data_IF_882822171325
#
_entry.id   IF_882822171325
#
_cell.length_a   1.000
_cell.length_b   1.000
_cell.length_c   1.000
_cell.angle_alpha   90.00
_cell.angle_beta   90.00
_cell.angle_gamma   90.00
#
_symmetry.space_group_name_H-M   'P 1'
#
loop_
_entity.id
_entity.type
_entity.pdbx_description
1 polymer ?
#
# COMPACT_ATOMS: atom_id res chain seq x y z
N UNK A 1 1.43 17.05 27.50
CA UNK A 1 2.17 15.63 27.50
C UNK A 1 1.36 14.53 28.06
N UNK A 2 0.45 14.07 27.55
CA UNK A 2 -0.05 12.75 28.02
C UNK A 2 -0.62 11.78 26.74
N UNK A 3 0.64 11.05 26.41
CA UNK A 3 -0.21 10.11 25.61
C UNK A 3 -1.36 8.88 26.45
N UNK A 4 -2.27 9.18 25.89
CA UNK A 4 -3.02 7.65 25.97
C UNK A 4 -3.51 6.90 24.60
N UNK A 5 -2.68 5.89 24.31
CA UNK A 5 -3.48 4.96 23.31
C UNK A 5 -5.30 4.47 23.42
N UNK A 6 -5.25 4.48 22.21
CA UNK A 6 -6.78 3.79 21.70
C UNK A 6 -7.80 3.44 22.80
N UNK A 7 -8.86 4.48 22.12
CA UNK A 7 -10.32 4.10 22.25
C UNK A 7 -11.02 5.00 21.98
N UNK A 8 -11.97 5.43 21.14
CA UNK A 8 -12.95 6.92 20.85
C UNK A 8 -13.63 6.93 22.41
N UNK A 9 -12.97 7.48 23.19
CA UNK A 9 -13.64 8.32 24.24
C UNK A 9 -14.79 9.45 23.38
N UNK A 10 -16.45 9.23 24.42
CA UNK A 10 -17.64 9.58 24.20
C UNK A 10 -17.44 11.19 24.17
N UNK A 11 -17.55 11.78 22.69
CA UNK A 11 -18.26 12.92 22.90
C UNK A 11 -18.41 13.16 21.35
N UNK A 12 -20.05 13.74 21.57
CA UNK A 12 -21.26 13.21 20.16
C UNK A 12 -21.10 14.48 19.03
N UNK A 13 -19.95 15.20 18.98
CA UNK A 13 -18.88 15.99 18.05
C UNK A 13 -18.11 15.29 17.19
N UNK A 14 -17.53 14.05 17.95
CA UNK A 14 -16.69 13.37 17.17
C UNK A 14 -17.58 12.23 16.40
N UNK A 15 -18.71 11.62 16.83
CA UNK A 15 -19.46 10.83 15.91
C UNK A 15 -20.18 11.51 14.44
N UNK A 16 -20.31 12.56 14.70
CA UNK A 16 -20.09 13.82 13.15
C UNK A 16 -19.95 13.77 12.58
N UNK A 17 -18.18 13.93 13.15
CA UNK A 17 -16.84 14.16 12.25
C UNK A 17 -16.23 12.83 11.69
N UNK A 18 -16.80 11.56 12.49
CA UNK A 18 -16.37 10.56 12.30
C UNK A 18 -17.05 9.98 10.74
N UNK A 19 -18.60 9.88 10.60
CA UNK A 19 -19.38 9.96 9.89
C UNK A 19 -19.43 10.78 8.59
N UNK A 20 -19.19 11.91 8.81
CA UNK A 20 -18.53 13.37 7.54
C UNK A 20 -17.07 12.57 7.03
N UNK A 21 -16.20 11.81 7.69
CA UNK A 21 -14.82 11.73 7.42
C UNK A 21 -15.10 10.24 6.70
N UNK A 22 -16.13 9.56 6.69
CA UNK A 22 -16.30 8.28 6.43
C UNK A 22 -16.66 8.40 5.17
N UNK A 23 -17.25 9.39 4.53
CA UNK A 23 -18.61 9.78 3.35
C UNK A 23 -17.56 10.42 2.40
N UNK A 24 -15.99 10.39 2.87
CA UNK A 24 -15.28 10.88 1.57
C UNK A 24 -13.79 9.77 1.94
N UNK A 25 -14.20 8.72 2.21
CA UNK A 25 -13.19 7.60 1.65
C UNK A 25 -13.67 6.86 0.50
N UNK A 26 -12.87 6.94 -1.12
CA UNK A 26 -13.09 6.41 -1.87
C UNK A 26 -12.43 5.04 -2.40
N UNK A 27 -13.28 4.07 -1.73
CA UNK A 27 -13.32 2.79 -1.74
C UNK A 27 -12.30 2.42 -3.16
N UNK A 28 -11.26 2.56 -3.55
CA UNK A 28 -11.04 2.39 -4.71
C UNK A 28 -9.67 1.00 -4.45
N UNK A 29 -9.57 -0.31 -5.00
CA UNK A 29 -8.98 -1.03 -4.76
C UNK A 29 -7.87 -1.45 -6.24
N UNK A 30 -7.12 -2.38 -6.80
CA UNK A 30 -6.46 -2.37 -7.49
C UNK A 30 -7.38 -3.12 -8.44
N UNK A 31 -7.60 -3.07 -9.76
CA UNK A 31 -7.82 -3.53 -10.66
C UNK A 31 -7.91 -5.12 -10.97
N UNK A 32 -8.50 -5.40 -11.20
CA UNK A 32 -8.07 -6.85 -11.89
C UNK A 32 -7.10 -6.96 -12.73
N UNK A 33 -6.08 -7.52 -12.93
CA UNK A 33 -5.39 -8.17 -14.21
C UNK A 33 -5.44 -9.28 -14.51
N UNK A 34 -5.69 -9.35 -15.94
CA UNK A 34 -6.06 -10.68 -16.62
C UNK A 34 -4.79 -11.16 -16.69
N UNK A 35 -3.51 -11.18 -16.83
CA UNK A 35 -2.44 -11.91 -16.81
C UNK A 35 -2.05 -12.92 -15.50
N UNK A 36 -2.97 -12.57 -14.29
CA UNK A 36 -2.93 -13.02 -13.31
C UNK A 36 -4.38 -13.87 -13.12
N UNK A 37 -4.56 -14.92 -13.76
CA UNK A 37 -6.04 -15.32 -13.23
C UNK A 37 -6.62 -16.57 -12.59
N UNK A 38 -5.43 -16.62 -11.65
CA UNK A 38 -5.42 -17.53 -10.89
C UNK A 38 -6.05 -17.10 -9.45
N UNK A 39 -6.42 -17.74 -8.31
CA UNK A 39 -7.19 -17.45 -7.25
C UNK A 39 -5.23 -16.92 -6.67
N UNK A 40 -4.09 -17.50 -6.60
CA UNK A 40 -3.09 -17.20 -5.91
C UNK A 40 -2.83 -16.10 -6.99
N UNK A 41 -2.46 -14.83 -5.89
CA UNK A 41 -2.34 -13.35 -5.92
C UNK A 41 -1.03 -13.15 -5.60
N UNK A 42 0.21 -14.58 -5.05
CA UNK A 42 1.56 -13.90 -4.71
C UNK A 42 2.42 -13.45 -6.00
N UNK A 43 2.35 -14.12 -7.02
CA UNK A 43 3.11 -13.24 -8.55
C UNK A 43 2.21 -11.53 -9.03
N UNK A 44 0.91 -11.74 -8.24
CA UNK A 44 0.43 -10.51 -9.37
C UNK A 44 1.00 -9.12 -7.65
N UNK A 45 1.50 -9.51 -6.48
CA UNK A 45 1.67 -8.48 -5.22
C UNK A 45 3.16 -8.31 -5.67
N UNK A 46 3.84 -9.27 -6.20
CA UNK A 46 5.51 -9.69 -6.51
C UNK A 46 5.41 -8.25 -7.21
N UNK A 47 5.15 -8.74 -9.20
CA UNK A 47 5.01 -7.75 -9.79
C UNK A 47 5.14 -6.37 -9.45
N UNK A 48 3.60 -6.39 -9.34
CA UNK A 48 3.65 -4.49 -8.51
C UNK A 48 4.44 -4.17 -7.70
N UNK A 49 4.71 -4.84 -6.62
CA UNK A 49 6.14 -4.27 -5.73
C UNK A 49 7.01 -3.87 -6.48
N UNK A 50 7.64 -4.57 -7.79
CA UNK A 50 8.44 -4.66 -8.14
C UNK A 50 8.31 -3.32 -9.50
N UNK A 51 7.40 -3.46 -9.80
CA UNK A 51 6.75 -1.87 -10.88
C UNK A 51 7.05 -0.58 -10.34
N UNK A 52 6.29 -0.52 -9.01
CA UNK A 52 6.93 0.54 -8.40
C UNK A 52 8.04 1.00 -8.05
N UNK A 53 8.33 -0.32 -7.54
CA UNK A 53 10.35 0.74 -7.25
C UNK A 53 11.37 0.81 -8.56
N UNK A 54 11.17 0.03 -9.87
CA UNK A 54 11.19 0.00 -11.15
C UNK A 54 10.88 1.77 -11.51
N UNK A 55 9.83 2.12 -11.35
CA UNK A 55 8.99 3.40 -11.35
C UNK A 55 10.36 4.34 -10.71
N UNK A 56 10.06 4.13 -9.27
CA UNK A 56 11.12 5.37 -8.72
C UNK A 56 12.06 5.20 -8.99
N UNK A 57 13.22 4.03 -9.35
CA UNK A 57 14.22 4.27 -9.97
C UNK A 57 14.53 4.86 -10.71
N UNK A 58 13.80 4.82 -12.30
CA UNK A 58 13.59 5.31 -13.88
C UNK A 58 13.07 7.09 -13.57
N UNK A 59 12.04 7.50 -13.21
CA UNK A 59 11.40 8.76 -12.99
C UNK A 59 11.68 9.52 -12.00
N UNK A 60 12.30 8.94 -10.49
CA UNK A 60 12.03 9.89 -9.45
C UNK A 60 11.01 9.73 -8.89
N UNK A 61 10.98 9.72 -7.56
CA UNK A 61 10.11 9.86 -6.33
C UNK A 61 9.00 10.64 -6.45
N UNK A 62 8.93 11.79 -7.75
CA UNK A 62 8.00 13.06 -8.06
C UNK A 62 6.69 12.33 -9.18
N UNK A 63 6.75 11.70 -9.66
CA UNK A 63 5.69 11.18 -10.67
C UNK A 63 4.51 10.67 -10.13
N UNK A 64 3.20 11.16 -10.17
CA UNK A 64 1.96 10.71 -10.12
C UNK A 64 1.48 9.47 -10.31
N UNK A 65 2.45 9.18 -11.60
CA UNK A 65 2.10 7.65 -12.34
C UNK A 65 2.75 6.56 -10.90
N UNK A 66 4.05 6.79 -10.54
CA UNK A 66 4.12 5.92 -9.58
C UNK A 66 3.59 5.60 -8.26
N UNK A 67 2.49 6.84 -7.48
CA UNK A 67 1.63 6.50 -6.48
C UNK A 67 0.50 5.81 -6.91
N UNK A 68 0.15 5.39 -8.10
CA UNK A 68 -0.57 4.26 -8.63
C UNK A 68 -0.37 2.98 -8.22
N UNK A 69 0.89 2.67 -8.65
CA UNK A 69 1.58 1.45 -8.41
C UNK A 69 1.86 1.23 -6.59
N UNK A 70 2.54 2.23 -5.62
CA UNK A 70 2.18 2.12 -4.48
C UNK A 70 0.87 1.80 -3.62
N UNK A 71 -0.15 2.35 -4.24
CA UNK A 71 -1.64 2.22 -3.80
C UNK A 71 -1.88 0.88 -4.42
N UNK A 72 -1.64 0.05 -5.34
CA UNK A 72 -2.00 -1.13 -5.91
C UNK A 72 -0.86 -2.26 -5.06
N UNK A 73 0.36 -2.25 -4.73
CA UNK A 73 0.90 -3.19 -4.32
C UNK A 73 0.77 -3.68 -2.30
N UNK A 74 0.06 -2.05 -1.48
CA UNK A 74 -0.40 -1.97 -0.55
C UNK A 74 -1.52 -2.80 -0.66
N UNK A 75 -2.74 -2.92 -1.16
CA UNK A 75 -3.96 -3.36 -1.23
C UNK A 75 -3.78 -5.02 -1.83
N UNK A 76 -2.98 -5.31 -2.56
CA UNK A 76 -2.58 -6.72 -2.87
C UNK A 76 -1.60 -7.33 -1.78
N UNK A 77 -0.53 -6.97 -1.33
CA UNK A 77 0.33 -7.65 -0.20
C UNK A 77 0.36 -7.36 1.14
N UNK A 78 0.30 -8.89 1.76
CA UNK A 78 0.35 -8.72 3.01
C UNK A 78 1.32 -7.64 3.84
N UNK A 79 1.36 -7.06 4.73
CA UNK A 79 2.19 -6.10 5.85
C UNK A 79 3.80 -6.83 5.72
N UNK A 80 3.77 -8.11 5.95
CA UNK A 80 5.19 -8.82 6.57
C UNK A 80 5.62 -8.95 5.35
N UNK A 81 5.01 -9.28 4.21
CA UNK A 81 6.27 -9.69 2.93
C UNK A 81 6.74 -8.18 2.38
N UNK A 82 5.98 -7.60 2.42
CA UNK A 82 6.95 -5.76 2.00
C UNK A 82 8.05 -5.44 2.84
N UNK A 83 7.57 -5.59 4.25
CA UNK A 83 8.62 -5.23 5.05
C UNK A 83 9.79 -6.21 5.17
N UNK A 84 9.86 -7.52 4.62
CA UNK A 84 10.40 -8.50 4.55
C UNK A 84 11.43 -7.92 3.23
N UNK A 85 10.79 -7.33 2.40
CA UNK A 85 11.27 -7.43 1.01
C UNK A 85 11.77 -5.81 0.98
N UNK A 86 11.88 -5.32 1.49
CA UNK A 86 12.25 -3.93 2.08
C UNK A 86 13.72 -4.00 2.92
N UNK A 87 13.67 -4.86 3.83
CA UNK A 87 14.45 -5.07 4.68
C UNK A 87 15.79 -5.92 3.52
N UNK A 88 15.58 -6.65 3.02
CA UNK A 88 16.02 -7.50 1.77
C UNK A 88 16.85 -6.02 0.58
N UNK A 89 16.18 -5.11 0.68
CA UNK A 89 16.83 -4.22 -0.08
C UNK A 89 17.74 -3.10 0.51
N UNK A 90 17.54 -3.18 1.46
CA UNK A 90 18.02 -1.85 2.49
C UNK A 90 19.67 -2.84 2.50
N UNK A 91 19.51 -4.04 2.57
CA UNK A 91 20.61 -5.00 2.93
C UNK A 91 21.52 -5.20 1.45
N UNK A 92 20.81 -5.14 0.48
CA UNK A 92 21.59 -5.55 -1.09
C UNK A 92 20.91 -6.74 -1.44
N UNK A 93 20.21 -7.94 -0.43
CA UNK A 93 19.96 -9.02 -1.09
C UNK A 93 18.91 -9.69 -2.05
N UNK A 94 18.12 -8.66 -2.08
CA UNK A 94 17.06 -8.81 -3.25
C UNK A 94 17.12 -9.30 -4.19
N UNK A 95 16.44 -10.72 -4.58
CA UNK A 95 16.53 -11.08 -5.98
C UNK A 95 15.43 -10.82 -6.82
N UNK A 96 15.19 -10.69 -7.04
CA UNK A 96 13.94 -9.67 -7.62
C UNK A 96 14.87 -8.63 -8.48
N UNK A 97 14.03 -8.16 -9.68
CA UNK A 97 14.99 -7.34 -10.77
C UNK A 97 14.69 -5.90 -10.62
N UNK A 98 15.18 -5.08 -9.23
CA UNK A 98 14.60 -3.77 -9.61
C UNK A 98 14.86 -2.95 -10.84
#
# INVERSE_FOLDING_TARGET
>A
MIFFTGKCISESYSFFLCVFLLNQIELKTAPADFRFPTTNQTRHCFTRYIEFHRCTTAKGEDSNDCERFAKYYRALCPGEWVDKWNEQRETGTFPGPL
#
